data_IF_653114829240
#
_entry.id   IF_653114829240
#
_cell.length_a   1.000
_cell.length_b   1.000
_cell.length_c   1.000
_cell.angle_alpha   90.00
_cell.angle_beta   90.00
_cell.angle_gamma   90.00
#
_symmetry.space_group_name_H-M   'P 1'
#
loop_
_entity.id
_entity.type
_entity.pdbx_description
1 polymer ?
#
# COMPACT_ATOMS: atom_id res chain seq x y z
N UNK A 1 -8.32 -16.67 -23.57
CA UNK A 1 -7.54 -15.89 -22.30
C UNK A 1 -8.48 -14.65 -22.31
N UNK A 2 -9.30 -14.50 -20.63
CA UNK A 2 -9.77 -13.33 -20.70
C UNK A 2 -8.91 -12.25 -20.04
N UNK A 3 -8.64 -11.08 -21.16
CA UNK A 3 -7.58 -10.15 -21.19
C UNK A 3 -6.87 -9.92 -19.53
N UNK A 4 -5.50 -10.02 -19.61
CA UNK A 4 -4.82 -9.89 -17.99
C UNK A 4 -5.50 -8.26 -17.88
N UNK A 5 -6.67 -7.72 -17.11
CA UNK A 5 -6.88 -6.48 -17.61
C UNK A 5 -8.30 -6.56 -16.52
N UNK A 6 -9.02 -6.98 -16.11
CA UNK A 6 -9.67 -7.38 -14.74
C UNK A 6 -9.33 -6.48 -14.11
N UNK A 7 -9.49 -5.16 -13.48
CA UNK A 7 -8.75 -4.00 -12.80
C UNK A 7 -8.34 -4.72 -11.31
N UNK A 8 -7.55 -5.04 -10.97
CA UNK A 8 -6.50 -5.82 -10.37
C UNK A 8 -6.59 -4.67 -9.01
N UNK A 9 -6.54 -3.34 -9.36
CA UNK A 9 -6.83 -2.18 -8.42
C UNK A 9 -8.12 -2.35 -6.97
N UNK A 10 -9.17 -2.86 -8.30
CA UNK A 10 -10.81 -3.08 -7.33
C UNK A 10 -10.27 -3.34 -6.12
N UNK A 11 -9.81 -4.82 -5.80
CA UNK A 11 -9.71 -4.93 -4.59
C UNK A 11 -9.30 -4.48 -3.29
N UNK A 12 -8.67 -3.23 -3.85
CA UNK A 12 -8.22 -1.79 -2.85
C UNK A 12 -9.29 -1.41 -2.44
N UNK A 13 -10.17 -1.35 -3.61
CA UNK A 13 -11.64 -0.87 -2.58
C UNK A 13 -12.25 -0.98 -1.64
N UNK A 14 -12.03 -2.29 -1.41
CA UNK A 14 -12.65 -2.85 -0.25
C UNK A 14 -12.51 -2.39 1.02
N UNK A 15 -11.49 -1.97 1.56
CA UNK A 15 -10.41 -1.86 2.60
C UNK A 15 -10.49 -0.25 2.36
N UNK A 16 -9.88 0.56 1.10
CA UNK A 16 -9.51 1.77 1.34
C UNK A 16 -10.39 2.48 0.07
N UNK A 17 -10.22 3.87 0.28
CA UNK A 17 -10.47 5.29 -0.74
C UNK A 17 -9.01 5.53 -1.43
N UNK A 18 -9.62 6.15 -2.57
CA UNK A 18 -8.55 6.58 -3.42
C UNK A 18 -8.50 7.73 -3.41
N UNK A 19 -8.92 8.49 -2.44
CA UNK A 19 -9.14 9.87 -1.95
C UNK A 19 -7.92 10.05 -0.61
N UNK A 20 -8.20 11.46 0.27
CA UNK A 20 -7.59 12.13 1.50
C UNK A 20 -8.34 10.86 2.53
N UNK A 21 -9.27 10.15 2.26
CA UNK A 21 -9.99 9.55 3.54
C UNK A 21 -9.32 8.31 3.54
N UNK A 22 -9.55 7.91 4.86
CA UNK A 22 -9.07 6.63 5.95
C UNK A 22 -10.73 6.38 5.26
N UNK A 23 -10.42 4.89 4.87
CA UNK A 23 -11.68 3.51 5.62
C UNK A 23 -11.49 2.63 6.92
N UNK A 24 -10.83 1.31 5.90
CA UNK A 24 -10.76 0.42 6.63
C UNK A 24 -9.20 0.78 6.76
N UNK A 25 -8.75 0.90 6.06
CA UNK A 25 -7.40 1.41 5.92
C UNK A 25 -6.65 2.79 5.22
N UNK A 26 -5.73 3.16 5.19
CA UNK A 26 -5.49 4.96 4.95
C UNK A 26 -6.37 5.29 3.50
N UNK A 27 -6.12 6.09 3.20
CA UNK A 27 -6.26 6.78 1.80
C UNK A 27 -5.19 7.12 1.42
N UNK A 28 -5.43 6.28 -0.03
CA UNK A 28 -4.14 6.01 -1.07
C UNK A 28 -4.48 7.05 -2.06
N UNK A 29 -5.66 8.15 -2.47
CA UNK A 29 -4.90 9.12 -2.84
C UNK A 29 -4.85 10.70 -2.58
N UNK A 30 -4.16 11.36 -3.35
CA UNK A 30 -4.07 13.07 -2.74
C UNK A 30 -4.84 13.75 -2.20
N UNK A 31 -5.17 14.53 -1.64
CA UNK A 31 -5.97 15.53 -1.13
C UNK A 31 -5.87 16.65 -0.48
N UNK A 32 -6.50 17.27 -0.07
CA UNK A 32 -6.43 18.46 0.79
C UNK A 32 -5.35 18.29 2.62
N UNK A 33 -6.04 16.65 2.51
CA UNK A 33 -5.31 16.54 4.19
C UNK A 33 -4.18 15.81 4.39
N UNK A 34 -3.82 15.10 2.89
CA UNK A 34 -2.97 14.03 3.09
C UNK A 34 -2.30 13.63 1.26
N UNK A 35 -0.84 14.01 1.38
CA UNK A 35 0.05 13.24 -0.32
C UNK A 35 -0.76 12.42 -0.36
N UNK A 36 -0.77 11.49 -1.44
CA UNK A 36 -1.21 10.56 -2.16
C UNK A 36 -0.17 9.16 -1.58
N UNK A 37 -0.54 7.75 -1.88
CA UNK A 37 0.25 7.02 -1.17
C UNK A 37 1.78 6.87 -2.23
N UNK A 38 1.67 7.20 -3.07
CA UNK A 38 3.16 7.08 -4.14
C UNK A 38 3.94 7.93 -3.56
N UNK A 39 5.36 7.35 -3.04
CA UNK A 39 6.08 8.89 -2.51
C UNK A 39 5.99 9.13 -1.05
N UNK A 40 4.76 8.35 -0.21
CA UNK A 40 4.72 8.87 1.05
C UNK A 40 5.08 7.96 1.88
N UNK A 41 5.73 8.41 3.08
CA UNK A 41 6.90 8.07 4.25
C UNK A 41 5.55 6.67 4.83
N UNK A 42 6.00 5.33 4.60
CA UNK A 42 5.05 4.50 5.46
C UNK A 42 4.71 4.85 7.02
N UNK A 43 3.66 4.67 7.19
CA UNK A 43 2.67 5.35 8.59
C UNK A 43 2.62 6.62 8.88
N UNK A 44 2.48 7.21 7.67
CA UNK A 44 2.28 8.99 8.30
C UNK A 44 0.98 9.53 7.42
N UNK A 45 -0.16 8.63 7.17
CA UNK A 45 -1.12 8.74 6.69
C UNK A 45 -1.69 9.54 7.78
N UNK A 46 -2.17 10.75 7.98
CA UNK A 46 -2.60 11.97 8.93
C UNK A 46 -4.00 10.98 9.52
N UNK A 47 -4.61 11.12 10.70
CA UNK A 47 -5.68 10.18 11.59
C UNK A 47 -5.69 8.70 11.57
N UNK A 48 -4.83 8.22 10.76
CA UNK A 48 -4.56 6.54 10.82
C UNK A 48 -3.97 5.97 11.35
N UNK A 49 -4.53 5.03 12.36
CA UNK A 49 -3.37 4.17 13.24
C UNK A 49 -2.84 3.18 12.96
N UNK A 50 -1.54 2.78 12.75
CA UNK A 50 -0.71 2.13 11.99
C UNK A 50 -0.02 0.84 13.03
N UNK A 51 -0.45 -0.06 13.17
CA UNK A 51 -0.15 -1.33 13.80
C UNK A 51 1.40 -1.78 13.46
N UNK A 52 1.73 -1.59 12.35
CA UNK A 52 2.87 -2.01 12.06
C UNK A 52 4.31 -0.46 12.55
N UNK A 53 3.98 0.48 13.09
CA UNK A 53 5.21 1.57 13.40
C UNK A 53 5.75 1.57 14.30
N UNK A 54 5.27 0.19 15.15
CA UNK A 54 6.25 0.06 16.27
C UNK A 54 6.85 -0.97 16.27
N UNK A 55 6.99 -1.60 15.33
CA UNK A 55 8.34 -2.47 14.29
C UNK A 55 9.55 -1.71 13.45
N UNK A 56 9.36 -0.39 13.86
CA UNK A 56 10.45 0.54 12.67
C UNK A 56 11.00 1.25 13.82
N UNK A 57 12.24 0.24 13.72
CA UNK A 57 13.72 1.09 14.53
C UNK A 57 14.50 2.30 13.91
N UNK A 58 14.13 2.67 12.79
CA UNK A 58 14.86 3.82 12.09
C UNK A 58 13.93 4.64 11.06
N UNK A 59 14.25 5.43 10.08
CA UNK A 59 13.91 5.74 9.37
C UNK A 59 12.43 4.76 8.49
N UNK A 60 11.32 5.00 8.39
CA UNK A 60 10.60 4.45 7.62
C UNK A 60 10.23 4.45 6.17
N UNK A 61 10.32 3.60 5.51
CA UNK A 61 10.28 3.35 3.98
C UNK A 61 9.46 3.81 3.31
N UNK A 62 9.35 4.35 1.81
CA UNK A 62 8.53 5.55 1.32
C UNK A 62 8.03 4.28 0.01
N UNK A 63 6.76 4.92 0.40
CA UNK A 63 6.27 3.78 -0.73
C UNK A 63 6.11 4.37 -2.33
N UNK A 64 7.25 3.53 -2.53
CA UNK A 64 7.61 3.77 -4.50
C UNK A 64 7.50 2.01 -5.03
N UNK A 65 7.87 2.02 -5.67
CA UNK A 65 7.03 0.86 -7.07
C UNK A 65 7.50 -0.30 -6.28
N UNK A 66 8.68 -0.31 -5.79
CA UNK A 66 9.53 -1.60 -5.77
C UNK A 66 8.63 -2.16 -4.08
N UNK A 67 8.62 -1.16 -3.44
CA UNK A 67 7.96 -1.38 -1.87
C UNK A 67 6.54 -1.99 -1.76
N UNK A 68 5.99 -1.17 -2.97
CA UNK A 68 4.12 -1.80 -3.20
C UNK A 68 4.15 -2.63 -3.85
N UNK A 69 5.03 -2.92 -5.02
CA UNK A 69 4.59 -4.93 -5.57
C UNK A 69 4.92 -5.76 -4.42
N UNK A 70 6.08 -5.49 -3.62
CA UNK A 70 6.49 -6.46 -2.27
C UNK A 70 5.36 -6.20 -1.49
N UNK A 71 4.81 -5.65 -0.81
CA UNK A 71 3.59 -5.04 0.01
C UNK A 71 2.44 -5.81 -0.85
N UNK A 72 1.38 -5.89 -2.24
CA UNK A 72 0.54 -6.09 -2.68
C UNK A 72 0.67 -7.91 -3.03
N UNK A 73 1.88 -8.29 -3.17
CA UNK A 73 1.79 -9.58 -3.40
C UNK A 73 1.64 -10.11 -1.69
N UNK A 74 2.29 -10.08 -0.91
CA UNK A 74 2.18 -10.04 0.48
C UNK A 74 2.88 -9.23 1.54
N UNK A 75 1.96 -8.45 2.26
CA UNK A 75 2.12 -7.64 3.22
C UNK A 75 2.96 -7.92 4.19
N UNK A 76 2.49 -9.48 4.65
CA UNK A 76 3.31 -9.98 5.86
C UNK A 76 4.57 -10.09 6.07
N UNK A 77 4.92 -10.90 4.66
CA UNK A 77 6.53 -11.04 4.40
C UNK A 77 7.28 -9.50 4.08
N UNK A 78 6.68 -8.43 3.11
CA UNK A 78 7.02 -7.39 2.89
C UNK A 78 7.41 -6.47 4.35
N UNK A 79 6.19 -6.35 5.55
CA UNK A 79 6.29 -5.72 6.70
C UNK A 79 7.65 -6.35 7.30
N UNK A 80 8.06 -7.39 7.43
CA UNK A 80 9.45 -8.38 7.83
C UNK A 80 10.57 -7.83 7.28
N UNK A 81 10.69 -8.04 5.77
CA UNK A 81 11.26 -7.36 5.45
C UNK A 81 11.64 -6.01 5.45
N UNK A 82 10.61 -5.45 5.19
CA UNK A 82 10.99 -4.09 5.17
C UNK A 82 11.51 -3.21 6.63
N UNK A 83 10.86 -3.85 7.82
CA UNK A 83 11.54 -3.64 9.49
C UNK A 83 12.75 -4.23 9.73
N UNK A 84 13.33 -5.46 8.68
CA UNK A 84 14.14 -6.68 9.39
C UNK A 84 13.78 -6.81 10.34
N UNK A 85 12.75 -7.20 10.95
CA UNK A 85 11.92 -7.81 12.26
C UNK A 85 11.21 -9.04 11.88
N UNK A 86 11.44 -10.21 12.20
CA UNK A 86 10.68 -11.43 11.72
C UNK A 86 9.29 -11.43 12.42
N UNK A 87 8.88 -10.54 13.94
CA UNK A 87 8.07 -11.04 14.32
C UNK A 87 6.95 -9.52 14.18
N UNK A 88 7.19 -8.63 12.98
CA UNK A 88 6.99 -7.65 12.70
C UNK A 88 5.49 -8.17 12.20
N UNK A 89 4.16 -7.37 12.14
CA UNK A 89 2.59 -7.60 11.86
C UNK A 89 2.41 -6.28 11.27
N UNK A 90 1.03 -6.73 10.10
CA UNK A 90 0.35 -5.43 9.62
C UNK A 90 -1.35 -6.44 9.76
N UNK A 91 -2.23 -5.16 9.61
CA UNK A 91 -3.42 -5.46 9.46
C UNK A 91 -3.95 -6.10 8.48
N UNK A 92 -3.21 -5.70 7.72
CA UNK A 92 -3.35 -5.42 6.10
C UNK A 92 -2.99 -7.19 5.19
N UNK A 93 -4.50 -7.57 5.56
CA UNK A 93 -4.58 -8.87 4.60
C UNK A 93 -3.50 -9.34 3.55
N UNK A 94 -2.95 -9.97 3.16
CA UNK A 94 -2.54 -10.57 2.00
C UNK A 94 -3.48 -10.94 0.81
N UNK A 95 -3.00 -9.46 -0.41
CA UNK A 95 -3.94 -9.23 -1.48
C UNK A 95 -3.81 -10.45 -2.08
N UNK A 96 -2.52 -10.97 -2.50
CA UNK A 96 -1.74 -12.13 -3.40
C UNK A 96 -1.94 -11.37 -4.78
N UNK A 97 -1.48 -10.01 -5.27
CA UNK A 97 -1.10 -9.68 -6.31
C UNK A 97 0.17 -9.37 -6.76
N UNK A 98 0.73 -10.69 -7.01
CA UNK A 98 1.89 -11.18 -7.72
C UNK A 98 2.34 -10.73 -8.84
N UNK A 99 1.24 -11.32 -9.81
CA UNK A 99 1.76 -11.02 -10.95
C UNK A 99 1.81 -9.67 -11.98
N UNK A 100 3.05 -9.63 -12.45
CA UNK A 100 3.75 -8.21 -13.01
C UNK A 100 2.47 -7.29 -13.22
N UNK A 101 1.94 -7.62 -14.50
CA UNK A 101 0.81 -7.01 -15.45
C UNK A 101 -0.39 -6.48 -14.63
N UNK A 102 -0.70 -7.33 -13.59
CA UNK A 102 -1.42 -6.64 -12.29
C UNK A 102 -1.23 -5.81 -11.53
N UNK A 103 0.17 -6.19 -10.83
CA UNK A 103 1.13 -5.12 -10.30
C UNK A 103 1.44 -3.70 -10.56
N UNK A 104 1.82 -4.07 -12.54
CA UNK A 104 1.75 -2.58 -13.08
C UNK A 104 0.38 -1.63 -13.32
N UNK A 105 -0.72 -2.55 -13.36
CA UNK A 105 -1.93 -1.77 -13.74
C UNK A 105 -2.31 -1.03 -11.70
N UNK A 106 -1.81 -1.85 -10.50
CA UNK A 106 -2.23 -1.25 -9.53
C UNK A 106 -1.32 0.00 -9.23
N UNK A 107 -0.33 0.16 -9.71
CA UNK A 107 0.79 1.19 -9.46
C UNK A 107 0.63 2.07 -10.39
N UNK A 108 0.53 2.28 -11.81
CA UNK A 108 -0.35 2.95 -12.43
C UNK A 108 -1.19 4.19 -11.98
N UNK A 109 -2.35 2.98 -11.20
CA UNK A 109 -3.50 3.67 -10.60
C UNK A 109 -3.34 4.34 -9.17
N UNK A 110 -1.86 4.17 -8.80
CA UNK A 110 -2.13 4.62 -7.33
C UNK A 110 -0.71 5.64 -7.89
N UNK A 111 -0.10 5.85 -8.74
CA UNK A 111 0.51 7.15 -9.58
C UNK A 111 -0.10 7.96 -10.02
N UNK A 112 -1.61 7.98 -10.61
CA UNK A 112 -2.51 8.30 -11.27
C UNK A 112 -3.08 9.32 -9.94
N UNK A 113 -3.34 8.80 -8.86
CA UNK A 113 -4.33 9.18 -8.09
C UNK A 113 -3.46 10.09 -7.16
N UNK A 114 -1.82 9.48 -6.86
CA UNK A 114 -0.83 10.68 -5.94
C UNK A 114 -0.49 11.68 -6.80
N UNK A 115 -0.74 11.96 -8.09
CA UNK A 115 -0.50 13.72 -8.45
C UNK A 115 -0.80 14.89 -7.85
#
# INVERSE_FOLDING_TARGET
>A
AAPAGAAAWQKCKVCHNFNDKAKVGPGLGKGPNAPGVFGRKAGTFPGFRYMFTQYIKGEPWVWDEAHLRKWMCNAKKAIQEFTGDPNAKTKMPPVKICDKAAQDEVIAKLKEISR
#
